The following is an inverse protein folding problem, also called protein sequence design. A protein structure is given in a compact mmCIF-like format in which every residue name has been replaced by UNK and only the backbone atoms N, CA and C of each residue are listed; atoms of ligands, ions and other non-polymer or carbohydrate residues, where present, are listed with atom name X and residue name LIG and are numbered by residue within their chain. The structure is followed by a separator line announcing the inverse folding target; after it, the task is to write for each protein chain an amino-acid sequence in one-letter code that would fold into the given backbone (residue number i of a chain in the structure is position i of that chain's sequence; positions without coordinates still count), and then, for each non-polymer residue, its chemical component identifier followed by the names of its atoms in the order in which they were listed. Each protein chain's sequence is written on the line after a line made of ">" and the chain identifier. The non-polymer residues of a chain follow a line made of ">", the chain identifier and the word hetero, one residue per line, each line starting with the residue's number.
data_IF_049758952577
#
_entry.id   IF_049758952577
#
_cell.length_a   1.000
_cell.length_b   1.000
_cell.length_c   1.000
_cell.angle_alpha   90.00
_cell.angle_beta   90.00
_cell.angle_gamma   90.00
#
_symmetry.space_group_name_H-M   'P 1'
#
loop_
_entity.id
_entity.type
_entity.pdbx_description
1 polymer ?
#
# COMPACT_ATOMS: atom_id res chain seq x y z
N UNK A 1 -17.93 25.55 80.48
CA UNK A 1 -17.28 24.54 80.56
C UNK A 1 -18.34 23.22 80.49
N UNK A 2 -17.95 22.43 79.07
CA UNK A 2 -18.16 21.02 78.92
C UNK A 2 -19.07 20.97 77.19
N UNK A 3 -18.13 20.78 76.24
CA UNK A 3 -18.97 20.44 75.13
C UNK A 3 -18.03 20.17 74.07
N UNK A 4 -17.04 20.41 74.39
CA UNK A 4 -15.95 20.33 72.59
C UNK A 4 -15.25 18.63 72.77
N UNK A 5 -15.68 18.19 73.91
CA UNK A 5 -14.69 16.38 73.62
C UNK A 5 -14.90 15.32 73.17
N UNK A 6 -16.38 15.08 72.91
CA UNK A 6 -16.74 14.38 72.33
C UNK A 6 -16.60 14.13 70.73
N UNK A 7 -16.33 15.49 69.96
CA UNK A 7 -16.23 15.27 68.23
C UNK A 7 -15.27 15.12 67.78
N UNK A 8 -13.93 15.75 69.01
CA UNK A 8 -12.55 15.13 68.49
C UNK A 8 -12.11 13.66 68.48
N UNK A 9 -13.39 12.40 68.78
CA UNK A 9 -13.14 10.97 69.02
C UNK A 9 -13.42 10.51 67.83
N UNK A 10 -14.83 10.97 67.04
CA UNK A 10 -15.37 10.35 65.72
C UNK A 10 -14.67 10.80 65.04
N UNK A 11 -14.20 11.90 64.69
CA UNK A 11 -13.30 12.39 63.43
C UNK A 11 -11.70 11.19 63.54
N UNK A 12 -11.43 10.86 64.63
CA UNK A 12 -10.49 9.50 64.38
C UNK A 12 -10.80 8.27 63.92
N UNK A 13 -11.99 8.10 64.46
CA UNK A 13 -12.17 6.84 64.22
C UNK A 13 -12.72 6.47 62.54
N UNK A 14 -13.07 8.02 62.00
CA UNK A 14 -13.54 7.60 60.44
C UNK A 14 -12.08 7.68 59.67
N UNK A 15 -11.29 8.16 60.04
CA UNK A 15 -10.03 8.08 59.04
C UNK A 15 -9.35 6.86 59.28
N UNK A 16 -9.34 6.17 60.34
CA UNK A 16 -8.70 4.72 60.27
C UNK A 16 -9.37 3.86 59.87
N UNK A 17 -10.85 3.96 59.27
CA UNK A 17 -11.47 2.57 58.26
C UNK A 17 -10.94 2.67 57.17
N UNK A 18 -10.84 4.09 56.49
CA UNK A 18 -10.35 4.02 54.86
C UNK A 18 -9.02 4.39 54.30
N UNK A 19 -8.42 3.51 55.60
CA UNK A 19 -6.92 2.97 55.14
C UNK A 19 -6.88 1.37 54.61
N UNK A 20 -8.07 0.78 54.27
CA UNK A 20 -7.88 -0.64 54.59
C UNK A 20 -9.06 -0.84 53.96
N UNK A 21 -8.87 -0.42 52.10
CA UNK A 21 -8.89 -1.16 50.72
C UNK A 21 -7.57 -1.50 50.25
N UNK A 22 -7.05 -3.19 50.27
CA UNK A 22 -6.36 -3.51 49.45
C UNK A 22 -6.92 -2.87 47.90
N UNK A 23 -6.50 -2.50 47.57
CA UNK A 23 -6.08 -2.40 46.12
C UNK A 23 -5.13 -3.34 45.14
N UNK A 24 -6.04 -4.51 45.21
CA UNK A 24 -5.66 -5.78 44.40
C UNK A 24 -5.03 -5.24 43.23
N UNK A 25 -4.39 -4.38 43.13
CA UNK A 25 -3.59 -3.71 41.50
C UNK A 25 -2.61 -4.90 40.67
N UNK A 26 -4.13 -6.15 40.51
CA UNK A 26 -3.17 -7.32 39.44
C UNK A 26 -2.38 -6.67 38.54
N UNK A 27 -0.90 -6.56 38.88
CA UNK A 27 -0.15 -6.33 37.86
C UNK A 27 -0.37 -7.35 36.44
N UNK A 28 -0.95 -7.24 35.80
CA UNK A 28 -0.88 -8.27 34.27
C UNK A 28 0.17 -8.30 34.08
N UNK A 29 1.40 -9.47 34.05
CA UNK A 29 2.66 -8.98 33.61
C UNK A 29 2.16 -9.66 31.92
N UNK A 30 1.87 -8.98 31.03
CA UNK A 30 1.67 -9.41 29.66
C UNK A 30 2.57 -10.27 28.92
N UNK A 31 2.67 -11.47 29.21
CA UNK A 31 3.81 -12.24 28.40
C UNK A 31 4.05 -12.33 26.71
N UNK A 32 4.45 -11.98 26.49
CA UNK A 32 5.03 -11.64 24.75
C UNK A 32 3.95 -12.63 24.35
N UNK A 33 3.67 -13.78 24.75
CA UNK A 33 2.36 -15.44 24.37
C UNK A 33 1.34 -14.37 23.65
N UNK A 34 0.93 -13.40 24.35
CA UNK A 34 -0.63 -13.03 23.67
C UNK A 34 -0.65 -11.75 22.84
N UNK A 35 0.04 -12.03 21.79
CA UNK A 35 0.55 -11.64 20.09
C UNK A 35 -1.01 -12.39 19.37
N UNK A 36 -1.97 -12.18 19.24
CA UNK A 36 -3.00 -12.43 18.53
C UNK A 36 -2.58 -12.33 16.87
N UNK A 37 -1.74 -13.58 16.28
CA UNK A 37 -1.49 -13.35 15.26
C UNK A 37 -2.66 -13.11 14.45
N UNK A 38 -3.65 -13.31 14.46
CA UNK A 38 -5.38 -12.71 13.76
C UNK A 38 -5.36 -11.45 13.36
N UNK A 39 -4.75 -10.64 14.20
CA UNK A 39 -4.72 -9.20 13.83
C UNK A 39 -3.99 -8.56 12.45
N UNK A 40 -2.89 -9.82 12.84
CA UNK A 40 -2.07 -9.79 11.21
C UNK A 40 -2.67 -9.58 9.98
N UNK A 41 -3.64 -10.56 9.70
CA UNK A 41 -4.42 -11.55 8.88
C UNK A 41 -5.12 -10.25 8.23
N UNK A 42 -5.70 -9.33 9.40
CA UNK A 42 -6.98 -8.49 8.95
C UNK A 42 -6.50 -7.07 8.98
N UNK A 43 -5.54 -6.55 8.86
CA UNK A 43 -4.45 -5.56 8.41
C UNK A 43 -5.24 -5.79 6.86
N UNK A 44 -5.42 -5.57 6.41
CA UNK A 44 -5.42 -4.70 4.70
C UNK A 44 -4.69 -4.30 4.39
N UNK A 45 -3.72 -4.92 3.00
CA UNK A 45 -2.48 -4.45 2.53
C UNK A 45 -2.44 -3.50 2.50
N UNK A 46 -2.07 -2.27 3.37
CA UNK A 46 -2.18 -0.69 3.22
C UNK A 46 -0.46 -1.03 2.67
N UNK A 47 -0.55 -0.93 1.41
CA UNK A 47 0.94 -0.90 0.68
C UNK A 47 1.58 0.45 1.39
N UNK A 48 2.67 0.44 2.29
CA UNK A 48 3.60 1.26 2.78
C UNK A 48 4.34 1.72 1.55
N UNK A 49 3.97 3.05 1.26
CA UNK A 49 4.56 3.78 0.44
C UNK A 49 5.73 4.27 0.91
N UNK A 50 6.40 3.34 0.53
CA UNK A 50 7.67 4.03 0.87
C UNK A 50 8.04 5.52 0.45
N UNK A 51 8.34 6.69 1.18
CA UNK A 51 8.44 7.80 0.49
C UNK A 51 9.88 8.15 -0.51
N UNK A 52 10.94 7.49 0.30
CA UNK A 52 11.94 7.40 -0.46
C UNK A 52 12.67 6.01 -0.54
N UNK A 53 12.13 5.14 -1.52
CA UNK A 53 13.12 4.17 -1.73
C UNK A 53 14.31 3.97 -2.16
N UNK A 54 15.37 4.19 -1.84
CA UNK A 54 16.76 4.23 -3.16
C UNK A 54 17.12 2.94 -4.07
N UNK A 55 16.47 1.57 -3.54
CA UNK A 55 16.44 0.48 -4.43
C UNK A 55 15.16 0.62 -5.62
N UNK A 56 14.25 2.04 -5.31
CA UNK A 56 13.17 1.18 -6.32
C UNK A 56 14.01 2.75 -7.62
N UNK A 57 13.92 1.62 -8.59
CA UNK A 57 14.31 2.89 -9.53
C UNK A 57 12.91 3.94 -10.05
N UNK A 58 13.22 5.08 -10.13
CA UNK A 58 11.95 5.71 -10.81
C UNK A 58 12.07 5.30 -11.91
N UNK A 59 10.61 4.81 -12.35
CA UNK A 59 10.23 4.93 -13.55
C UNK A 59 10.51 6.14 -14.78
N UNK A 60 11.15 5.76 -15.54
CA UNK A 60 11.73 7.04 -16.53
C UNK A 60 10.61 7.53 -16.79
N UNK A 61 10.07 8.87 -17.47
CA UNK A 61 8.71 8.90 -17.49
C UNK A 61 9.10 9.25 -19.03
N UNK A 62 8.50 8.01 -19.76
CA UNK A 62 9.13 8.14 -21.19
C UNK A 62 7.74 8.93 -21.83
N UNK A 63 8.23 9.98 -22.67
CA UNK A 63 6.83 10.70 -23.53
C UNK A 63 6.56 9.71 -24.20
N UNK A 64 4.86 9.68 -24.59
CA UNK A 64 4.45 8.63 -25.69
C UNK A 64 5.10 9.25 -27.32
N UNK A 65 4.67 9.93 -27.25
CA UNK A 65 5.82 10.06 -28.59
C UNK A 65 7.06 9.60 -29.14
N UNK A 66 8.04 9.57 -27.73
CA UNK A 66 9.37 9.01 -28.06
C UNK A 66 9.23 7.76 -28.14
N UNK A 67 7.85 6.69 -27.65
CA UNK A 67 7.77 5.20 -27.84
C UNK A 67 7.46 4.75 -29.50
N UNK A 68 9.12 4.26 -30.04
CA UNK A 68 8.59 3.24 -31.11
C UNK A 68 8.29 2.13 -31.14
N UNK A 69 7.74 1.55 -31.72
CA UNK A 69 7.14 -0.28 -32.12
C UNK A 69 8.08 -0.34 -33.51
N UNK A 70 8.47 -1.49 -32.88
CA UNK A 70 9.64 -1.98 -34.04
C UNK A 70 8.80 -3.44 -34.46
N UNK A 71 8.04 -3.97 -33.54
CA UNK A 71 7.85 -5.22 -33.95
C UNK A 71 6.96 -5.69 -33.24
N UNK A 72 6.08 -6.67 -33.80
CA UNK A 72 4.63 -7.98 -33.03
C UNK A 72 5.16 -9.06 -33.04
N UNK A 73 5.41 -9.94 -32.31
CA UNK A 73 4.72 -10.95 -32.11
C UNK A 73 3.25 -11.54 -31.53
N UNK A 74 2.52 -12.20 -32.74
CA UNK A 74 1.12 -12.65 -32.22
C UNK A 74 1.22 -13.89 -32.65
N UNK A 75 0.06 -14.51 -31.63
CA UNK A 75 -0.62 -15.84 -31.74
C UNK A 75 -1.54 -15.84 -31.23
N UNK A 76 -2.46 -16.70 -31.31
CA UNK A 76 -3.75 -16.91 -30.73
C UNK A 76 -3.78 -17.23 -29.26
N UNK A 77 -2.51 -17.47 -28.46
CA UNK A 77 -2.46 -17.78 -27.16
C UNK A 77 -1.30 -16.96 -26.18
N UNK A 78 -0.79 -15.92 -27.25
CA UNK A 78 0.22 -15.26 -26.80
C UNK A 78 0.34 -13.98 -27.65
N UNK A 79 0.83 -12.97 -26.82
CA UNK A 79 1.18 -11.60 -27.63
C UNK A 79 1.93 -11.05 -27.45
N UNK A 80 3.32 -10.21 -27.99
CA UNK A 80 3.97 -9.47 -27.46
C UNK A 80 4.60 -8.38 -28.90
N UNK A 81 5.37 -7.69 -27.74
CA UNK A 81 5.26 -6.18 -28.95
C UNK A 81 7.25 -5.70 -28.72
N UNK A 82 7.58 -5.38 -29.46
CA UNK A 82 8.93 -4.77 -29.30
C UNK A 82 8.68 -3.17 -29.61
N UNK A 83 8.69 -2.75 -28.12
CA UNK A 83 8.75 -1.27 -27.92
C UNK A 83 9.85 -0.53 -27.45
N UNK A 84 10.67 0.62 -27.95
CA UNK A 84 12.38 0.53 -27.80
C UNK A 84 12.97 -0.37 -27.54
N UNK A 85 12.89 -1.21 -27.90
CA UNK A 85 13.98 -2.36 -28.16
C UNK A 85 13.83 -3.32 -26.54
N UNK A 86 12.84 -3.03 -25.97
CA UNK A 86 12.01 -4.03 -25.15
C UNK A 86 10.86 -4.62 -25.74
N UNK A 87 10.98 -6.03 -25.27
CA UNK A 87 9.66 -6.82 -25.22
C UNK A 87 8.88 -6.40 -23.96
N UNK A 88 7.46 -6.38 -24.74
CA UNK A 88 6.35 -6.30 -23.82
C UNK A 88 5.05 -7.05 -24.18
N UNK A 89 4.76 -7.25 -23.10
CA UNK A 89 3.12 -8.05 -23.01
C UNK A 89 1.89 -7.36 -22.59
N UNK A 90 0.80 -8.17 -23.10
CA UNK A 90 -0.20 -7.17 -22.05
C UNK A 90 -0.21 -7.36 -20.95
N UNK A 91 -0.41 -6.24 -20.08
CA UNK A 91 -0.74 -5.06 -18.83
C UNK A 91 0.70 -4.70 -18.62
N UNK A 92 1.49 -5.14 -18.94
CA UNK A 92 3.10 -4.62 -19.31
C UNK A 92 3.17 -2.95 -18.72
N UNK A 93 3.99 -2.11 -18.34
CA UNK A 93 4.42 -0.90 -18.32
C UNK A 93 5.14 -0.67 -18.68
N UNK A 94 4.98 0.85 -19.80
CA UNK A 94 6.53 1.45 -19.96
C UNK A 94 6.48 2.42 -19.78
N UNK A 95 7.24 2.48 -18.66
CA UNK A 95 7.32 4.16 -18.17
C UNK A 95 5.84 4.40 -17.18
N UNK A 96 5.42 5.45 -17.10
CA UNK A 96 3.94 5.79 -17.05
C UNK A 96 2.98 4.62 -17.82
N UNK A 97 2.64 4.47 -18.60
CA UNK A 97 1.78 3.71 -19.86
C UNK A 97 1.48 1.94 -19.61
N UNK A 98 0.74 1.95 -20.24
CA UNK A 98 0.39 0.19 -19.96
C UNK A 98 -0.11 -0.53 -21.34
N UNK A 99 -0.24 -1.47 -21.54
CA UNK A 99 0.14 -2.18 -22.77
C UNK A 99 -1.65 -2.54 -22.27
N UNK A 100 -2.18 -2.07 -23.47
CA UNK A 100 -3.90 -2.73 -22.90
C UNK A 100 -3.88 -3.67 -24.07
N UNK A 101 -3.30 -3.56 -25.04
CA UNK A 101 -3.77 -4.35 -26.38
C UNK A 101 -2.63 -4.81 -27.21
N UNK A 102 -2.24 -5.80 -28.09
CA UNK A 102 -1.61 -5.34 -29.16
C UNK A 102 -2.39 -6.71 -30.19
N UNK A 103 -2.60 -5.56 -30.84
CA UNK A 103 -3.31 -6.29 -32.07
C UNK A 103 -2.69 -6.63 -33.34
N UNK A 104 -3.32 -7.90 -34.56
CA UNK A 104 -2.43 -8.17 -35.24
C UNK A 104 -2.30 -7.46 -36.51
N UNK A 105 -2.93 -6.16 -36.34
CA UNK A 105 -3.08 -5.31 -37.65
C UNK A 105 -1.63 -4.63 -37.27
N UNK A 106 -0.65 -4.64 -36.75
CA UNK A 106 0.61 -3.79 -36.62
C UNK A 106 0.27 -2.85 -35.46
N UNK A 107 -0.42 -2.74 -34.36
CA UNK A 107 -1.02 -1.51 -33.30
C UNK A 107 -0.67 -2.59 -32.34
N UNK A 108 -0.07 -1.42 -31.10
CA UNK A 108 -0.71 -1.41 -29.64
C UNK A 108 -1.10 -0.68 -29.25
N UNK A 109 -2.21 -0.58 -28.25
CA UNK A 109 -2.75 0.17 -27.59
C UNK A 109 -1.94 0.25 -26.23
N UNK A 110 -1.91 1.79 -26.21
CA UNK A 110 -1.56 1.53 -24.30
C UNK A 110 -2.32 2.54 -23.67
N UNK A 111 -2.29 2.36 -22.61
CA UNK A 111 -2.67 3.27 -21.39
C UNK A 111 -2.44 4.42 -20.74
N UNK A 112 -1.89 5.55 -21.22
CA UNK A 112 -1.51 6.77 -20.14
C UNK A 112 -2.41 7.11 -19.47
N UNK A 113 -1.99 8.62 -18.46
CA UNK A 113 -2.87 9.44 -17.80
C UNK A 113 -4.10 10.31 -18.90
N UNK A 114 -3.59 10.96 -20.07
CA UNK A 114 -4.59 11.51 -21.38
C UNK A 114 -5.70 9.97 -21.61
N UNK A 115 -5.57 9.39 -21.67
CA UNK A 115 -6.35 8.08 -22.23
C UNK A 115 -5.71 6.89 -23.19
N UNK A 116 -6.40 6.52 -23.93
CA UNK A 116 -5.91 5.81 -24.67
C UNK A 116 -4.94 5.96 -26.01
N UNK A 117 -3.59 5.69 -26.00
CA UNK A 117 -3.00 5.54 -27.47
C UNK A 117 -2.58 4.49 -28.00
N UNK A 118 -2.52 4.68 -29.49
CA UNK A 118 -2.51 3.41 -30.32
C UNK A 118 -1.08 3.96 -31.09
N UNK A 119 -0.32 3.06 -30.91
CA UNK A 119 1.17 2.91 -31.21
C UNK A 119 1.07 1.94 -32.58
N UNK A 120 1.90 2.63 -33.64
CA UNK A 120 1.96 1.91 -34.63
C UNK A 120 3.50 2.04 -35.41
N UNK A 121 3.73 1.04 -36.14
CA UNK A 121 5.09 0.87 -36.63
C UNK A 121 5.08 1.98 -37.29
N UNK A 122 6.57 2.52 -37.09
CA UNK A 122 7.24 3.64 -38.31
C UNK A 122 8.14 3.31 -39.23
N UNK A 123 7.03 2.77 -40.45
CA UNK A 123 7.68 2.64 -41.81
C UNK A 123 6.21 1.70 -42.62
N UNK A 124 5.04 1.44 -41.84
CA UNK A 124 4.19 0.71 -42.14
C UNK A 124 3.94 1.85 -44.06
N UNK A 125 4.88 1.58 -45.64
CA UNK A 125 4.73 2.50 -46.42
C UNK A 125 3.07 2.15 -46.67
N UNK A 126 2.02 2.58 -46.78
CA UNK A 126 0.69 2.68 -47.25
C UNK A 126 0.69 2.44 -48.43
N UNK A 127 0.07 1.57 -49.12
CA UNK A 127 0.16 1.52 -51.13
C UNK A 127 -0.98 2.25 -51.39
#
# INVERSE_FOLDING_TARGET
>A
MVGSKRLFCLIGLVFLISLSVPTLAGTQHQTLSGLNLKDFDSQTKNEVAWQNNPFVKPASDVAVGELSLTGIIYSQTRSAAIINSQIVEIGDKIGSHEVVSIEPSGQVVLRTESGLFRLKMKGAITP
#
